data_IF_451717657615
#
_entry.id   IF_451717657615
#
_cell.length_a   1.000
_cell.length_b   1.000
_cell.length_c   1.000
_cell.angle_alpha   90.00
_cell.angle_beta   90.00
_cell.angle_gamma   90.00
#
_symmetry.space_group_name_H-M   'P 1'
#
loop_
_entity.id
_entity.type
_entity.pdbx_description
1 polymer ?
#
# COMPACT_ATOMS: atom_id res chain seq x y z
N UNK A 1 -23.30 11.20 13.35
CA UNK A 1 -21.97 11.76 14.42
C UNK A 1 -21.31 10.28 14.00
N UNK A 2 -20.39 10.46 13.85
CA UNK A 2 -19.18 9.50 13.27
C UNK A 2 -18.81 8.43 14.67
N UNK A 3 -18.17 6.99 14.18
CA UNK A 3 -17.94 6.96 15.70
C UNK A 3 -16.09 7.13 16.04
N UNK A 4 -15.93 7.93 15.76
CA UNK A 4 -14.56 8.79 15.87
C UNK A 4 -14.52 9.35 17.06
N UNK A 5 -15.53 9.49 17.52
CA UNK A 5 -15.63 9.75 18.99
C UNK A 5 -15.62 8.90 19.97
N UNK A 6 -15.83 7.54 19.67
CA UNK A 6 -15.97 6.32 20.31
C UNK A 6 -14.45 5.52 20.96
N UNK A 7 -13.78 5.79 19.25
CA UNK A 7 -12.94 5.24 18.81
C UNK A 7 -11.55 6.08 19.39
N UNK A 8 -11.82 7.24 19.55
CA UNK A 8 -10.09 8.31 20.31
C UNK A 8 -10.47 8.08 21.47
N UNK A 9 -12.04 7.66 22.16
CA UNK A 9 -12.04 6.76 23.85
C UNK A 9 -11.34 5.58 24.17
N UNK A 10 -11.59 4.72 23.40
CA UNK A 10 -10.91 3.64 23.35
C UNK A 10 -9.82 3.69 23.25
N UNK A 11 -8.91 4.88 22.67
CA UNK A 11 -7.68 4.56 22.91
C UNK A 11 -6.98 5.65 23.79
N UNK A 12 -7.72 6.05 24.44
CA UNK A 12 -7.60 6.60 25.88
C UNK A 12 -7.39 6.06 26.83
N UNK A 13 -8.54 4.98 26.69
CA UNK A 13 -8.78 3.86 27.71
C UNK A 13 -7.49 3.08 27.53
N UNK A 14 -7.21 2.52 26.60
CA UNK A 14 -5.71 1.89 26.26
C UNK A 14 -4.22 2.57 26.65
N UNK A 15 -4.41 4.11 26.57
CA UNK A 15 -3.09 4.86 26.79
C UNK A 15 -3.27 5.16 28.78
N UNK A 16 -4.31 4.52 29.42
CA UNK A 16 -4.77 4.56 30.57
C UNK A 16 -5.10 6.39 31.32
N UNK A 17 -5.88 7.26 30.27
CA UNK A 17 -6.61 7.89 30.39
C UNK A 17 -8.53 7.98 30.83
N UNK A 18 -8.12 7.35 31.70
CA UNK A 18 -9.76 7.39 32.24
C UNK A 18 -10.74 8.19 32.39
N UNK A 19 -10.10 8.89 33.19
CA UNK A 19 -11.08 10.34 33.20
C UNK A 19 -10.78 11.43 32.67
N UNK A 20 -12.36 12.02 31.75
CA UNK A 20 -12.26 13.16 31.58
C UNK A 20 -11.24 14.30 32.50
N UNK A 21 -10.87 15.27 31.52
CA UNK A 21 -10.10 16.29 31.73
C UNK A 21 -10.74 17.29 32.72
N UNK A 22 -11.82 17.54 32.67
CA UNK A 22 -12.31 18.18 33.55
C UNK A 22 -12.70 17.68 35.08
N UNK A 23 -12.85 16.38 35.10
CA UNK A 23 -12.45 15.61 36.35
C UNK A 23 -11.32 15.67 37.47
N UNK A 24 -10.33 16.16 36.72
CA UNK A 24 -8.92 16.29 37.30
C UNK A 24 -8.57 17.36 38.66
N UNK A 25 -9.83 18.07 38.88
CA UNK A 25 -9.56 19.05 39.86
C UNK A 25 -9.82 19.21 40.98
N UNK A 26 -10.46 18.15 41.08
CA UNK A 26 -11.04 18.08 42.51
C UNK A 26 -10.80 16.89 43.89
N UNK A 27 -9.98 15.64 43.12
CA UNK A 27 -9.63 14.38 44.05
C UNK A 27 -8.08 13.96 43.30
N UNK A 28 -7.73 13.23 43.90
CA UNK A 28 -6.62 12.32 43.87
C UNK A 28 -7.29 11.28 43.33
N UNK A 29 -7.30 10.64 41.82
CA UNK A 29 -7.75 9.26 41.31
C UNK A 29 -6.60 8.54 40.87
N UNK A 30 -6.88 7.74 41.53
CA UNK A 30 -5.94 6.51 41.36
C UNK A 30 -6.71 5.76 39.89
N UNK A 31 -6.04 5.28 38.74
CA UNK A 31 -6.16 4.64 37.88
C UNK A 31 -5.55 2.99 37.28
N UNK A 32 -6.74 2.32 37.56
CA UNK A 32 -5.89 0.96 37.15
C UNK A 32 -5.82 0.68 35.72
N UNK A 33 -5.01 0.63 34.81
CA UNK A 33 -5.42 0.37 33.31
C UNK A 33 -5.26 -1.14 33.01
N UNK A 34 -6.94 -1.84 33.44
CA UNK A 34 -6.80 -2.82 33.02
C UNK A 34 -6.97 -3.39 31.34
N UNK A 35 -7.16 -2.53 30.67
CA UNK A 35 -7.62 -2.21 29.39
C UNK A 35 -6.01 -2.48 28.65
N UNK A 36 -4.90 -1.89 28.90
CA UNK A 36 -3.15 -1.97 28.40
C UNK A 36 -3.06 -3.19 28.96
N UNK A 37 -3.31 -4.00 30.10
CA UNK A 37 -2.86 -5.00 31.14
C UNK A 37 -3.60 -6.31 30.21
N UNK A 38 -4.90 -6.20 30.13
CA UNK A 38 -5.70 -7.46 28.73
C UNK A 38 -5.27 -7.55 27.89
N UNK A 39 -5.36 -6.18 26.90
CA UNK A 39 -4.94 -5.93 25.45
C UNK A 39 -3.35 -6.57 25.37
N UNK A 40 -2.38 -6.27 25.96
CA UNK A 40 -1.49 -6.54 26.11
C UNK A 40 -0.82 -8.23 26.07
N UNK A 41 -1.75 -8.84 26.90
CA UNK A 41 -1.85 -10.40 27.41
C UNK A 41 -2.24 -10.78 26.12
N UNK A 42 -3.41 -10.17 26.01
CA UNK A 42 -3.95 -11.28 24.89
C UNK A 42 -3.36 -11.22 22.90
N UNK A 43 -2.66 -9.85 23.12
CA UNK A 43 -2.39 -9.81 21.55
C UNK A 43 -1.42 -10.44 21.15
N UNK A 44 -0.21 -11.00 21.75
CA UNK A 44 0.84 -11.98 21.68
C UNK A 44 0.29 -13.07 21.03
N UNK A 45 -1.04 -13.78 22.06
CA UNK A 45 -1.36 -15.08 21.89
C UNK A 45 -2.23 -15.57 20.47
N UNK A 46 -2.71 -13.99 20.33
CA UNK A 46 -3.41 -13.97 18.69
C UNK A 46 -2.73 -13.68 17.62
N UNK A 47 -1.65 -13.36 17.66
CA UNK A 47 -0.76 -12.56 16.78
C UNK A 47 0.63 -13.67 16.93
N UNK A 48 -0.06 -14.77 16.30
CA UNK A 48 1.18 -15.53 15.96
C UNK A 48 2.55 -15.15 14.96
N UNK A 49 3.77 -15.33 15.62
CA UNK A 49 4.79 -14.32 15.48
C UNK A 49 5.01 -14.75 13.92
N UNK A 50 4.69 -16.22 13.48
CA UNK A 50 5.29 -16.98 12.34
C UNK A 50 3.98 -17.85 12.01
N UNK A 51 3.02 -17.28 11.74
CA UNK A 51 2.12 -18.75 10.97
C UNK A 51 2.51 -19.69 10.19
N UNK A 52 2.27 -20.62 10.21
CA UNK A 52 2.60 -21.44 8.83
C UNK A 52 1.02 -21.22 8.34
N UNK A 53 1.46 -21.08 7.48
CA UNK A 53 0.12 -21.25 5.96
C UNK A 53 -0.27 -22.45 5.49
N UNK A 54 -1.12 -23.12 5.67
CA UNK A 54 -1.27 -24.12 4.57
C UNK A 54 -2.03 -24.50 3.77
N UNK A 55 -1.51 -24.71 2.36
CA UNK A 55 -2.40 -24.83 1.37
C UNK A 55 -3.19 -26.15 1.34
N UNK A 56 -4.66 -26.86 1.21
CA UNK A 56 -5.02 -27.48 0.15
C UNK A 56 -5.35 -27.15 -0.75
N UNK A 57 -5.02 -28.51 -1.73
CA UNK A 57 -5.18 -28.65 -3.58
C UNK A 57 -7.19 -28.77 -3.36
N UNK A 58 -8.01 -28.03 -3.93
CA UNK A 58 -9.44 -28.84 -4.14
C UNK A 58 -9.41 -29.42 -5.13
N UNK A 59 -8.18 -30.15 -5.92
CA UNK A 59 -8.71 -31.24 -6.64
C UNK A 59 -7.28 -32.37 -6.70
N UNK A 60 -7.60 -33.89 -6.74
CA UNK A 60 -6.18 -34.39 -6.41
C UNK A 60 -5.07 -33.74 -7.70
N UNK A 61 -4.96 -33.54 -8.97
CA UNK A 61 -4.33 -33.20 -9.46
C UNK A 61 -3.55 -31.94 -9.46
N UNK A 62 -3.98 -31.21 -8.73
CA UNK A 62 -3.24 -30.25 -7.83
C UNK A 62 -2.49 -30.17 -6.33
N UNK A 63 -2.06 -31.51 -6.00
CA UNK A 63 -1.60 -31.54 -5.20
C UNK A 63 -0.15 -30.75 -5.51
N UNK A 64 1.09 -31.15 -5.97
CA UNK A 64 2.15 -30.83 -6.13
C UNK A 64 1.94 -28.99 -6.37
N UNK A 65 0.87 -28.70 -6.90
CA UNK A 65 0.91 -27.10 -6.71
C UNK A 65 0.97 -26.90 -5.25
N UNK A 66 -0.01 -26.85 -4.98
CA UNK A 66 -0.55 -26.78 -3.56
C UNK A 66 0.63 -27.01 -2.63
N UNK A 67 1.52 -28.06 -2.58
CA UNK A 67 2.89 -28.15 -1.72
C UNK A 67 3.90 -26.79 -2.21
N UNK A 68 4.00 -26.52 -3.46
CA UNK A 68 4.96 -25.81 -4.11
C UNK A 68 4.54 -23.99 -3.32
N UNK A 69 3.20 -23.97 -3.96
CA UNK A 69 2.63 -22.14 -3.43
C UNK A 69 2.34 -22.31 -1.93
N UNK A 70 2.46 -23.30 -1.14
CA UNK A 70 2.64 -23.12 0.39
C UNK A 70 4.17 -22.86 0.35
N UNK A 71 5.09 -23.49 0.15
CA UNK A 71 6.33 -22.86 0.35
C UNK A 71 6.75 -21.90 -0.13
N UNK A 72 5.75 -21.54 -1.28
CA UNK A 72 6.30 -19.79 -1.80
C UNK A 72 5.47 -19.08 -0.77
N UNK A 73 4.49 -19.13 -0.28
CA UNK A 73 3.45 -18.61 0.34
C UNK A 73 4.16 -18.10 1.86
N UNK A 74 4.72 -18.97 2.54
CA UNK A 74 5.63 -18.95 4.15
C UNK A 74 6.95 -18.55 3.59
N UNK A 75 7.63 -18.62 2.55
CA UNK A 75 8.29 -18.04 2.18
C UNK A 75 8.74 -16.37 2.14
N UNK A 76 7.84 -16.16 1.37
CA UNK A 76 7.09 -14.34 1.37
C UNK A 76 6.72 -14.01 2.61
N UNK A 77 5.63 -14.45 3.72
CA UNK A 77 5.54 -14.00 4.61
C UNK A 77 6.78 -13.54 5.64
N UNK A 78 7.56 -14.55 5.94
CA UNK A 78 9.04 -14.20 6.37
C UNK A 78 9.55 -13.16 5.35
N UNK A 79 10.46 -13.28 4.39
CA UNK A 79 11.35 -12.35 3.62
C UNK A 79 10.50 -11.03 3.70
N UNK A 80 9.06 -10.57 3.19
CA UNK A 80 8.97 -9.64 3.46
C UNK A 80 8.23 -8.69 4.78
N UNK A 81 8.45 -9.53 5.80
CA UNK A 81 7.93 -9.36 7.03
C UNK A 81 6.61 -8.52 7.47
N UNK A 82 5.45 -9.42 6.76
CA UNK A 82 4.14 -9.28 7.12
C UNK A 82 3.39 -9.36 8.13
N UNK A 83 4.37 -9.98 9.08
CA UNK A 83 4.18 -10.15 10.81
C UNK A 83 4.00 -8.37 11.24
N UNK A 84 4.97 -7.44 11.17
CA UNK A 84 4.93 -6.37 11.25
C UNK A 84 3.34 -5.50 11.15
N UNK A 85 2.86 -5.15 9.71
CA UNK A 85 1.66 -4.90 9.68
C UNK A 85 0.46 -5.76 10.54
N UNK A 86 0.39 -6.88 10.70
CA UNK A 86 -0.41 -7.96 10.96
C UNK A 86 -0.54 -7.66 11.98
N UNK A 87 0.43 -7.61 12.99
CA UNK A 87 0.50 -7.26 14.30
C UNK A 87 0.20 -5.98 15.42
N UNK A 88 0.32 -4.92 14.16
CA UNK A 88 -0.50 -4.12 14.55
C UNK A 88 -2.01 -3.54 13.99
N UNK A 89 -2.55 -4.61 12.99
CA UNK A 89 -3.89 -4.59 12.51
C UNK A 89 -4.48 -5.22 13.87
N UNK A 90 -3.78 -6.78 14.73
CA UNK A 90 -4.45 -7.62 15.31
C UNK A 90 -4.42 -6.35 17.14
N UNK A 91 -3.40 -5.34 16.97
CA UNK A 91 -3.85 -4.38 18.15
C UNK A 91 -4.91 -3.79 18.00
N UNK A 92 -4.98 -2.94 17.15
CA UNK A 92 -6.08 -2.34 16.57
C UNK A 92 -7.57 -3.03 17.13
N UNK A 93 -7.32 -4.27 16.11
CA UNK A 93 -9.11 -5.13 16.76
C UNK A 93 -8.98 -5.29 17.91
N UNK A 94 -8.21 -5.53 18.65
CA UNK A 94 -8.29 -5.49 20.77
C UNK A 94 -8.76 -4.14 20.92
N UNK A 95 -8.55 -2.76 20.28
CA UNK A 95 -8.31 -1.94 20.74
C UNK A 95 -10.18 -1.45 20.41
N UNK A 96 -10.30 -1.20 19.15
CA UNK A 96 -11.47 -0.69 18.39
C UNK A 96 -12.34 -1.77 18.17
N UNK A 97 -12.29 -3.20 17.95
CA UNK A 97 -13.04 -3.86 18.07
C UNK A 97 -13.00 -4.52 16.95
N UNK A 98 -12.43 -3.60 15.77
CA UNK A 98 -11.96 -4.25 14.31
C UNK A 98 -10.99 -4.08 13.65
N UNK A 99 -10.30 -3.96 12.77
CA UNK A 99 -8.97 -3.37 12.24
C UNK A 99 -9.16 -3.40 10.25
N UNK A 100 -8.38 -3.33 9.80
CA UNK A 100 -8.16 -3.00 8.38
C UNK A 100 -6.54 -3.68 7.79
N UNK A 101 -6.70 -4.12 6.86
CA UNK A 101 -5.67 -4.30 6.01
C UNK A 101 -5.62 -4.51 4.59
N UNK A 102 -4.89 -4.08 4.10
CA UNK A 102 -4.90 -3.48 2.59
C UNK A 102 -3.42 -5.00 2.21
N UNK A 103 -4.33 -5.74 1.30
CA UNK A 103 -3.28 -6.62 0.72
C UNK A 103 -3.26 -6.66 -1.39
N UNK A 104 -2.81 -6.84 -1.65
CA UNK A 104 -2.62 -6.90 -3.03
C UNK A 104 -1.35 -7.22 -3.43
N UNK A 105 -1.14 -6.62 -5.31
CA UNK A 105 0.29 -7.25 -5.77
C UNK A 105 0.60 -5.50 -5.70
N UNK A 106 1.88 -5.77 -5.55
CA UNK A 106 2.98 -4.27 -6.54
C UNK A 106 3.19 -4.64 -7.49
N UNK A 107 3.33 -4.57 -8.36
CA UNK A 107 3.67 -4.28 -9.53
C UNK A 107 4.39 -3.15 -10.08
N UNK A 108 5.72 -2.57 -10.16
CA UNK A 108 6.43 -1.44 -10.85
C UNK A 108 7.10 -1.89 -12.15
N UNK A 109 7.30 -1.21 -12.78
CA UNK A 109 8.00 -1.21 -14.02
C UNK A 109 8.55 -0.05 -14.05
N UNK A 110 10.08 0.22 -14.40
CA UNK A 110 10.44 1.20 -14.35
C UNK A 110 11.40 1.32 -15.71
N UNK A 111 11.31 2.10 -16.46
CA UNK A 111 12.09 2.68 -17.62
C UNK A 111 13.60 3.00 -16.85
N UNK A 112 14.55 1.86 -17.35
CA UNK A 112 16.17 1.72 -16.90
C UNK A 112 17.20 2.06 -18.00
N UNK A 113 18.02 3.42 -17.50
CA UNK A 113 19.22 3.39 -19.06
C UNK A 113 19.56 2.61 -18.82
N UNK A 114 20.07 1.86 -20.09
CA UNK A 114 20.76 0.37 -20.06
C UNK A 114 22.24 0.85 -20.30
N UNK A 115 23.21 0.34 -18.77
CA UNK A 115 24.78 0.35 -18.66
C UNK A 115 25.30 0.18 -20.11
N UNK A 116 26.76 0.99 -20.55
CA UNK A 116 27.07 0.43 -21.25
C UNK A 116 28.01 -1.62 -21.60
N UNK A 117 27.87 -1.61 -20.61
CA UNK A 117 28.18 -3.09 -21.08
C UNK A 117 26.63 -4.04 -21.43
N UNK A 118 25.59 -3.85 -20.74
CA UNK A 118 24.51 -4.42 -21.01
C UNK A 118 24.13 -3.59 -22.44
N UNK A 119 24.32 -2.69 -23.20
CA UNK A 119 24.22 -2.16 -24.18
C UNK A 119 25.46 -3.00 -25.10
N UNK A 120 26.43 -3.25 -24.64
CA UNK A 120 27.27 -4.07 -25.87
C UNK A 120 27.46 -5.84 -25.74
N UNK A 121 26.63 -6.11 -25.05
CA UNK A 121 26.10 -7.48 -24.72
C UNK A 121 24.82 -7.60 -25.48
N UNK A 122 23.60 -6.53 -25.82
CA UNK A 122 22.28 -6.47 -26.61
C UNK A 122 23.10 -6.39 -28.20
N UNK A 123 24.24 -5.71 -28.17
CA UNK A 123 24.96 -5.49 -29.27
C UNK A 123 25.38 -6.88 -29.96
N UNK A 124 26.31 -7.68 -29.50
CA UNK A 124 26.68 -9.08 -29.53
C UNK A 124 25.81 -9.53 -29.69
N UNK A 125 24.64 -10.13 -29.33
CA UNK A 125 23.69 -10.95 -29.03
C UNK A 125 23.12 -10.41 -30.67
N UNK A 126 22.44 -9.34 -30.79
CA UNK A 126 22.02 -9.00 -32.37
C UNK A 126 22.80 -9.35 -33.51
N UNK A 127 23.87 -9.21 -33.43
CA UNK A 127 25.14 -9.38 -34.63
C UNK A 127 25.30 -10.63 -34.83
N UNK A 128 25.29 -11.64 -33.22
CA UNK A 128 25.41 -13.10 -33.76
C UNK A 128 23.65 -13.91 -34.32
N UNK A 129 22.99 -13.25 -34.12
CA UNK A 129 21.58 -13.19 -34.59
C UNK A 129 21.42 -13.07 -35.95
N UNK A 130 21.95 -11.74 -36.72
CA UNK A 130 21.91 -11.74 -37.53
C UNK A 130 22.99 -12.60 -38.66
N UNK A 131 24.17 -13.02 -38.19
CA UNK A 131 25.22 -13.35 -38.39
C UNK A 131 24.83 -15.21 -38.91
N UNK A 132 23.81 -15.52 -38.06
CA UNK A 132 23.20 -17.15 -37.99
C UNK A 132 21.99 -16.66 -39.04
N UNK A 133 21.23 -16.01 -39.41
CA UNK A 133 20.21 -15.30 -40.15
C UNK A 133 20.85 -15.70 -41.91
N UNK A 134 22.07 -14.45 -41.60
CA UNK A 134 22.50 -14.74 -43.03
C UNK A 134 23.60 -16.30 -43.35
N UNK A 135 24.00 -17.16 -42.50
CA UNK A 135 23.98 -18.65 -42.50
C UNK A 135 22.57 -19.37 -43.22
N UNK A 136 21.84 -19.31 -42.59
CA UNK A 136 20.53 -19.67 -42.84
C UNK A 136 19.84 -19.89 -43.94
N UNK A 137 19.92 -18.44 -44.85
CA UNK A 137 19.15 -17.79 -45.83
C UNK A 137 20.59 -16.89 -46.14
N UNK A 138 21.00 -17.42 -46.73
CA UNK A 138 21.88 -16.73 -48.25
C UNK A 138 21.41 -15.75 -48.89
N UNK A 139 20.55 -15.89 -49.51
CA UNK A 139 19.75 -14.78 -50.34
C UNK A 139 18.90 -13.90 -49.85
N UNK A 140 18.68 -13.37 -48.17
CA UNK A 140 17.81 -12.90 -47.89
C UNK A 140 19.36 -11.80 -47.29
N UNK A 141 20.33 -12.42 -46.98
CA UNK A 141 21.31 -11.72 -46.54
C UNK A 141 21.95 -10.62 -46.30
N UNK A 142 21.38 -10.09 -48.16
CA UNK A 142 21.75 -8.63 -48.61
C UNK A 142 20.63 -7.79 -47.62
N UNK A 143 19.47 -7.62 -46.83
CA UNK A 143 18.50 -6.94 -46.77
C UNK A 143 19.03 -7.11 -45.14
N UNK A 144 19.70 -7.58 -44.65
CA UNK A 144 19.61 -7.39 -43.22
C UNK A 144 20.53 -5.94 -42.89
N UNK A 145 20.50 -5.31 -41.95
CA UNK A 145 20.71 -3.90 -41.05
C UNK A 145 22.51 -4.29 -41.35
N UNK A 146 23.21 -3.39 -41.51
CA UNK A 146 24.65 -2.93 -41.45
C UNK A 146 24.74 -2.90 -39.40
N UNK A 147 25.76 -3.58 -39.58
CA UNK A 147 26.29 -3.55 -37.94
C UNK A 147 26.10 -2.00 -37.19
N UNK A 148 26.64 -1.27 -38.42
CA UNK A 148 26.11 0.48 -37.19
C UNK A 148 25.30 0.82 -37.32
N UNK A 149 24.08 0.25 -38.33
CA UNK A 149 22.42 0.69 -37.53
C UNK A 149 22.12 -0.39 -36.55
N UNK A 150 23.05 -1.33 -36.64
CA UNK A 150 22.40 -2.46 -35.56
C UNK A 150 22.57 -1.55 -34.67
N UNK A 151 23.58 -1.27 -34.05
CA UNK A 151 24.24 -0.56 -32.91
C UNK A 151 23.54 0.67 -32.48
N UNK A 152 22.98 1.51 -33.66
CA UNK A 152 22.41 3.04 -33.48
C UNK A 152 20.41 2.25 -33.05
N UNK A 153 19.85 1.38 -33.33
CA UNK A 153 18.77 0.75 -32.88
C UNK A 153 18.37 -0.31 -31.94
N UNK A 154 20.05 -0.24 -30.91
CA UNK A 154 19.77 -0.71 -29.76
C UNK A 154 19.47 0.48 -28.63
N UNK A 155 18.19 0.03 -28.32
CA UNK A 155 16.92 0.77 -27.15
C UNK A 155 18.43 1.20 -25.97
N UNK A 156 18.05 2.74 -25.91
CA UNK A 156 19.03 3.28 -24.61
C UNK A 156 18.10 2.98 -23.47
N UNK A 157 17.09 2.80 -22.96
CA UNK A 157 15.94 2.22 -21.85
C UNK A 157 15.52 1.18 -22.24
N UNK A 158 15.24 0.30 -21.38
CA UNK A 158 14.94 -1.21 -20.88
C UNK A 158 13.62 -0.94 -20.19
N UNK A 159 12.30 -1.49 -20.28
CA UNK A 159 11.47 -1.55 -19.22
C UNK A 159 12.20 -2.63 -18.44
N UNK A 160 12.38 -2.34 -16.72
CA UNK A 160 12.83 -3.29 -15.93
C UNK A 160 11.30 -3.56 -14.67
N UNK A 161 10.96 -4.49 -14.59
CA UNK A 161 10.56 -4.79 -13.40
C UNK A 161 11.00 -4.68 -12.49
N UNK A 162 10.95 -3.13 -11.50
CA UNK A 162 11.46 -2.80 -10.30
C UNK A 162 10.71 -3.72 -8.85
N UNK A 163 9.75 -3.57 -9.31
CA UNK A 163 9.24 -4.21 -7.74
C UNK A 163 7.78 -5.09 -8.69
N UNK A 164 7.77 -6.73 -7.98
CA UNK A 164 6.88 -7.94 -8.40
C UNK A 164 6.32 -8.48 -7.02
N UNK A 165 6.18 -8.07 -6.20
CA UNK A 165 5.66 -8.62 -4.81
C UNK A 165 4.90 -8.59 -4.46
N UNK A 166 3.83 -9.03 -3.52
CA UNK A 166 3.03 -9.14 -2.52
C UNK A 166 3.13 -8.19 -1.39
N UNK A 167 2.23 -7.15 -0.97
CA UNK A 167 1.81 -6.36 -0.35
C UNK A 167 1.12 -6.69 0.81
N UNK A 168 1.57 -6.31 2.57
CA UNK A 168 0.30 -6.51 3.27
C UNK A 168 0.52 -4.97 4.23
N UNK A 169 -0.15 -3.81 3.84
CA UNK A 169 -0.12 -2.44 5.02
C UNK A 169 -1.52 -2.67 5.97
N UNK A 170 -1.24 -2.43 7.22
CA UNK A 170 -2.07 -2.27 8.24
C UNK A 170 -2.78 -0.73 8.25
N UNK A 171 -3.90 -0.59 8.00
CA UNK A 171 -4.53 0.71 7.76
C UNK A 171 -5.06 1.16 9.53
N UNK A 172 -5.40 2.47 8.99
CA UNK A 172 -6.07 3.10 10.40
C UNK A 172 -7.33 2.87 10.40
N UNK A 173 -8.35 3.03 11.45
CA UNK A 173 -9.32 2.69 11.27
C UNK A 173 -10.00 3.94 11.02
N UNK A 174 -9.29 5.12 11.51
CA UNK A 174 -9.84 6.66 11.74
C UNK A 174 -9.64 6.76 9.93
N UNK A 175 -8.87 6.23 8.91
CA UNK A 175 -8.93 6.21 7.38
C UNK A 175 -8.90 5.62 6.53
N UNK A 176 -9.87 5.03 7.13
CA UNK A 176 -11.41 3.96 6.15
C UNK A 176 -12.53 4.40 6.23
N UNK A 177 -13.04 4.69 5.30
CA UNK A 177 -15.01 4.73 4.79
C UNK A 177 -15.23 4.02 4.46
N UNK A 178 -16.77 3.53 4.85
CA UNK A 178 -17.17 2.02 4.03
C UNK A 178 -18.75 3.08 4.13
N UNK A 179 -19.72 2.42 3.08
CA UNK A 179 -21.07 2.49 3.13
C UNK A 179 -21.58 2.62 3.72
N UNK A 180 -21.81 3.64 4.74
CA UNK A 180 -22.92 3.22 6.16
C UNK A 180 -24.38 2.71 5.82
N UNK A 181 -24.59 2.30 4.80
CA UNK A 181 -26.12 1.32 4.64
C UNK A 181 -25.56 -0.40 4.97
N UNK A 182 -24.05 -0.59 4.42
CA UNK A 182 -23.43 -1.51 4.77
C UNK A 182 -23.50 -2.54 5.88
N UNK A 183 -23.96 -3.94 6.07
CA UNK A 183 -24.03 -4.85 7.14
C UNK A 183 -23.01 -5.23 7.25
N UNK A 184 -22.35 -5.76 6.48
CA UNK A 184 -20.68 -6.09 5.73
C UNK A 184 -20.29 -6.03 4.79
N UNK A 185 -18.82 -6.24 4.75
CA UNK A 185 -18.13 -5.93 3.57
C UNK A 185 -18.53 -6.44 2.12
N UNK A 186 -19.24 -7.71 1.97
CA UNK A 186 -20.24 -7.96 1.14
C UNK A 186 -20.81 -7.05 0.29
N UNK A 187 -22.02 -6.50 1.05
CA UNK A 187 -22.66 -5.45 0.97
C UNK A 187 -22.64 -4.38 0.81
N UNK A 188 -21.12 -3.64 1.00
CA UNK A 188 -20.33 -2.40 0.87
C UNK A 188 -20.74 -2.01 -0.93
N UNK A 189 -21.28 -0.58 -1.02
CA UNK A 189 -21.12 -0.49 -2.46
C UNK A 189 -19.91 0.43 -2.88
N UNK A 190 -19.60 0.68 -1.65
CA UNK A 190 -17.81 1.96 -2.09
C UNK A 190 -17.30 1.44 -0.50
N UNK A 191 -15.77 1.77 -0.61
CA UNK A 191 -14.58 1.66 0.42
C UNK A 191 -13.80 2.97 0.28
N UNK A 192 -13.71 3.47 0.88
CA UNK A 192 -12.96 4.76 0.57
C UNK A 192 -11.64 5.16 1.52
N UNK A 193 -10.08 4.92 1.34
CA UNK A 193 -8.89 5.19 1.69
C UNK A 193 -8.87 6.47 2.03
N UNK A 194 -8.70 7.13 3.24
CA UNK A 194 -7.38 8.82 3.24
C UNK A 194 -6.35 8.40 3.53
N UNK A 195 -6.20 8.69 2.72
CA UNK A 195 -4.23 8.87 2.43
C UNK A 195 -3.65 10.28 2.83
N UNK A 196 -2.91 10.83 4.13
CA UNK A 196 -2.26 12.68 3.98
C UNK A 196 -1.11 11.88 3.36
N UNK A 197 -0.51 12.58 2.43
CA UNK A 197 0.49 12.76 1.80
C UNK A 197 1.46 14.28 1.98
N UNK A 198 2.61 14.80 2.20
CA UNK A 198 3.16 15.57 1.73
C UNK A 198 2.78 16.14 0.50
N UNK A 199 2.19 17.46 0.67
CA UNK A 199 2.14 18.25 -0.43
C UNK A 199 3.01 18.26 -2.53
N UNK A 200 4.06 18.65 -1.66
CA UNK A 200 4.63 19.06 -2.77
C UNK A 200 5.52 16.84 -3.42
N UNK A 201 5.48 15.86 -2.56
CA UNK A 201 5.12 14.93 -3.28
C UNK A 201 3.87 14.33 -3.90
N UNK A 202 3.08 14.86 -3.39
CA UNK A 202 1.72 14.59 -3.92
C UNK A 202 1.78 15.63 -5.61
N UNK A 203 2.23 16.87 -5.33
CA UNK A 203 2.21 17.68 -6.84
C UNK A 203 3.45 17.04 -7.94
N UNK A 204 4.22 16.28 -7.14
CA UNK A 204 5.21 15.61 -7.98
C UNK A 204 4.99 14.09 -8.49
N UNK A 205 3.99 13.57 -8.05
CA UNK A 205 3.28 12.47 -9.06
C UNK A 205 2.91 12.35 -10.11
N UNK A 206 3.54 11.68 -11.18
CA UNK A 206 3.13 11.67 -12.42
C UNK A 206 1.99 10.97 -12.90
N UNK A 207 1.54 10.05 -11.71
CA UNK A 207 0.51 9.10 -12.08
C UNK A 207 -0.85 10.26 -11.82
N UNK A 208 -1.02 11.25 -11.18
CA UNK A 208 -2.06 12.27 -11.24
C UNK A 208 -1.96 13.32 -12.23
N UNK A 209 -3.11 13.51 -12.37
CA UNK A 209 -3.58 14.53 -13.44
C UNK A 209 -2.77 15.87 -13.64
N UNK A 210 -1.91 16.22 -14.59
CA UNK A 210 -1.39 17.62 -14.09
C UNK A 210 -2.12 18.75 -13.54
N UNK A 211 -3.03 19.02 -14.14
CA UNK A 211 -4.19 20.24 -13.63
C UNK A 211 -4.54 20.49 -12.84
N UNK A 212 -4.79 19.24 -12.08
CA UNK A 212 -5.29 19.03 -10.60
C UNK A 212 -3.75 18.79 -9.71
N UNK A 213 -2.91 18.35 -9.86
CA UNK A 213 -2.06 18.48 -8.84
C UNK A 213 -1.29 19.53 -8.86
N UNK A 214 -1.52 20.21 -9.89
CA UNK A 214 -0.67 21.88 -9.38
C UNK A 214 -1.95 22.79 -8.68
N UNK A 215 -3.49 22.51 -8.96
CA UNK A 215 -3.88 22.75 -8.10
C UNK A 215 -4.32 22.65 -6.63
N UNK A 216 -3.27 21.54 -6.00
CA UNK A 216 -3.63 21.09 -4.78
C UNK A 216 -2.81 21.95 -3.43
N UNK A 217 -3.75 22.39 -2.73
CA UNK A 217 -3.46 23.18 -1.40
C UNK A 217 -3.40 22.04 -0.12
N UNK A 218 -2.33 22.98 1.10
CA UNK A 218 -2.52 22.26 1.83
C UNK A 218 -4.01 21.96 3.03
N UNK A 219 -4.39 21.30 3.28
CA UNK A 219 -5.56 20.75 3.79
C UNK A 219 -5.98 20.09 5.18
N UNK A 220 -4.50 19.15 5.60
CA UNK A 220 -4.47 18.98 6.52
C UNK A 220 -3.26 19.26 7.47
N UNK A 221 -3.33 19.77 8.85
CA UNK A 221 -2.27 20.25 9.83
C UNK A 221 -1.83 18.28 10.34
N UNK A 222 -0.14 18.34 10.76
CA UNK A 222 -0.01 16.76 11.10
C UNK A 222 -1.15 16.38 12.67
N UNK A 223 -1.65 15.41 12.40
CA UNK A 223 -2.04 15.04 13.72
C UNK A 223 -1.07 15.00 14.75
N UNK A 224 -1.50 16.12 15.75
CA UNK A 224 -0.44 16.02 17.27
C UNK A 224 -0.26 14.74 17.97
N UNK A 225 -1.73 13.85 18.16
CA UNK A 225 -1.16 12.39 18.72
C UNK A 225 0.14 11.49 18.29
N UNK A 226 0.66 11.83 17.02
CA UNK A 226 1.75 11.17 16.43
C UNK A 226 3.61 11.60 17.16
N UNK A 227 3.45 13.19 17.56
CA UNK A 227 4.82 13.67 17.79
C UNK A 227 5.36 13.03 19.11
N UNK A 228 6.01 12.30 19.13
CA UNK A 228 7.17 12.10 20.55
C UNK A 228 7.97 13.24 20.94
N UNK A 229 7.79 14.79 20.37
CA UNK A 229 8.62 15.47 20.43
C UNK A 229 8.01 16.36 21.53
N UNK A 230 8.39 17.26 22.60
CA UNK A 230 8.64 18.14 23.39
C UNK A 230 7.42 19.43 22.89
N UNK A 231 6.73 20.23 23.46
CA UNK A 231 5.94 20.98 22.98
C UNK A 231 6.38 22.12 21.83
N UNK A 232 8.17 22.10 22.41
CA UNK A 232 9.26 23.19 21.47
C UNK A 232 9.50 22.64 20.59
N UNK A 233 9.65 21.28 20.37
CA UNK A 233 10.09 20.24 18.61
C UNK A 233 8.56 20.09 18.31
N UNK A 234 7.63 20.04 18.21
CA UNK A 234 5.90 20.31 18.10
C UNK A 234 5.93 21.27 16.79
N UNK A 235 6.15 22.33 17.59
CA UNK A 235 5.51 23.67 17.37
C UNK A 235 7.23 23.94 16.15
N UNK A 236 8.33 23.63 16.28
CA UNK A 236 9.91 23.83 15.44
C UNK A 236 9.29 22.66 14.31
N UNK A 237 9.14 21.95 13.88
CA UNK A 237 9.01 20.75 13.12
C UNK A 237 7.66 20.83 12.51
N UNK A 238 6.83 21.04 13.38
CA UNK A 238 5.46 20.55 12.96
C UNK A 238 4.70 21.62 11.66
N UNK A 239 5.23 22.67 11.95
CA UNK A 239 4.63 24.16 10.65
C UNK A 239 5.02 24.04 9.55
N UNK A 240 5.95 23.63 9.36
CA UNK A 240 6.50 23.97 8.24
C UNK A 240 6.43 22.68 6.91
N UNK A 241 5.49 21.30 6.88
CA UNK A 241 5.39 20.66 6.38
C UNK A 241 3.41 20.85 5.94
N UNK A 242 3.54 21.09 5.08
CA UNK A 242 2.81 21.41 4.03
C UNK A 242 1.98 19.92 3.92
N UNK A 243 0.77 19.41 4.06
CA UNK A 243 -0.10 18.28 3.79
C UNK A 243 -1.08 18.81 3.07
N UNK A 244 -1.91 17.50 2.07
CA UNK A 244 -2.99 17.16 1.54
C UNK A 244 -3.44 15.92 1.59
N UNK A 245 -4.71 15.60 1.82
CA UNK A 245 -5.38 14.78 1.94
C UNK A 245 -5.82 14.22 0.45
N UNK A 246 -5.28 13.13 0.17
CA UNK A 246 -6.06 12.26 -0.77
C UNK A 246 -6.79 10.80 -0.71
N UNK A 247 -8.47 11.08 -0.91
CA UNK A 247 -8.98 9.33 -1.23
C UNK A 247 -8.96 8.76 -2.02
N UNK A 248 -8.88 7.61 -1.66
CA UNK A 248 -8.55 6.30 -3.03
C UNK A 248 -9.99 5.93 -2.59
N UNK A 249 -10.65 6.48 -3.81
CA UNK A 249 -12.69 5.94 -3.94
C UNK A 249 -12.96 4.40 -4.67
N UNK A 250 -13.04 3.51 -4.22
CA UNK A 250 -13.26 1.75 -4.61
C UNK A 250 -14.42 1.98 -4.63
N UNK A 251 -15.08 1.98 -6.08
CA UNK A 251 -16.71 1.72 -6.28
C UNK A 251 -16.46 0.25 -6.40
N UNK A 252 -17.53 -0.66 -5.85
CA UNK A 252 -17.52 -2.41 -5.80
C UNK A 252 -18.56 -2.94 -6.34
N UNK A 253 -19.53 -1.74 -7.01
CA UNK A 253 -20.62 -1.95 -7.90
C UNK A 253 -20.08 -1.99 -9.42
N UNK A 254 -19.47 -0.68 -9.65
CA UNK A 254 -18.85 -0.77 -10.96
C UNK A 254 -17.46 -1.49 -10.94
N UNK A 255 -17.13 -1.81 -10.02
CA UNK A 255 -15.42 -2.21 -10.10
C UNK A 255 -14.43 -1.44 -10.33
N UNK A 256 -14.42 0.02 -9.66
CA UNK A 256 -13.57 1.02 -10.46
C UNK A 256 -12.31 1.77 -9.43
N UNK A 257 -11.77 2.13 -10.00
CA UNK A 257 -10.76 2.65 -8.43
C UNK A 257 -10.91 4.52 -9.48
N UNK A 258 -10.80 5.11 -8.41
CA UNK A 258 -10.65 7.22 -8.57
C UNK A 258 -9.89 7.85 -7.08
N UNK A 259 -9.24 8.44 -7.64
CA UNK A 259 -8.13 8.96 -6.55
C UNK A 259 -9.02 10.70 -6.56
N UNK A 260 -9.64 10.82 -5.41
CA UNK A 260 -9.76 12.80 -5.35
C UNK A 260 -8.90 12.86 -4.28
N UNK A 261 -8.73 14.37 -4.41
CA UNK A 261 -8.22 15.46 -3.55
C UNK A 261 -9.30 15.85 -2.72
N UNK A 262 -8.89 16.05 -1.44
CA UNK A 262 -9.55 16.93 -0.35
C UNK A 262 -9.80 18.41 -0.71
N UNK A 263 -9.29 18.98 -1.36
CA UNK A 263 -8.68 20.21 -2.24
C UNK A 263 -9.47 19.87 -3.46
N UNK A 264 -10.30 20.46 -3.84
CA UNK A 264 -11.46 20.14 -5.09
C UNK A 264 -12.23 19.40 -5.28
N UNK A 265 -12.63 19.37 -6.98
CA UNK A 265 -13.73 18.79 -7.64
C UNK A 265 -13.43 18.25 -8.38
N UNK A 266 -12.25 17.81 -8.74
CA UNK A 266 -11.79 17.54 -9.91
C UNK A 266 -11.16 16.07 -9.34
N UNK A 267 -10.99 14.79 -10.15
CA UNK A 267 -9.89 13.80 -9.81
C UNK A 267 -8.58 13.84 -10.09
N UNK A 268 -7.78 13.38 -9.40
CA UNK A 268 -6.60 12.96 -9.16
C UNK A 268 -5.81 11.85 -10.24
N UNK A 269 -6.98 10.67 -10.74
CA UNK A 269 -6.90 9.77 -11.10
C UNK A 269 -8.52 9.38 -11.75
N UNK A 270 -8.80 9.50 -12.59
CA UNK A 270 -10.09 9.01 -13.17
C UNK A 270 -10.47 7.72 -12.61
N UNK A 271 -11.80 7.31 -13.08
CA UNK A 271 -11.92 6.19 -12.34
C UNK A 271 -11.93 4.92 -13.48
N UNK A 272 -10.74 4.56 -13.40
CA UNK A 272 -10.18 3.28 -13.87
C UNK A 272 -10.79 1.80 -13.64
N UNK A 273 -10.71 0.60 -14.35
CA UNK A 273 -11.06 -0.64 -13.98
C UNK A 273 -10.52 -1.16 -12.44
N UNK A 274 -10.79 -2.02 -11.99
CA UNK A 274 -10.28 -2.35 -10.75
C UNK A 274 -8.67 -2.90 -11.29
N UNK A 275 -7.55 -2.34 -10.05
CA UNK A 275 -6.61 -2.76 -10.73
C UNK A 275 -6.22 -4.08 -9.50
N UNK A 276 -6.81 -4.59 -8.93
CA UNK A 276 -6.89 -5.61 -8.10
C UNK A 276 -7.85 -7.03 -9.06
N UNK A 277 -7.46 -8.19 -8.74
CA UNK A 277 -7.54 -9.69 -9.40
C UNK A 277 -9.42 -10.16 -8.80
N UNK A 278 -8.76 -9.60 -7.54
CA UNK A 278 -10.21 -9.83 -5.81
C UNK A 278 -11.15 -8.93 -5.92
N UNK A 279 -11.19 -7.59 -6.54
CA UNK A 279 -12.31 -6.54 -6.42
C UNK A 279 -11.59 -5.72 -5.53
N UNK A 280 -12.04 -4.97 -4.74
CA UNK A 280 -10.95 -4.08 -3.43
C UNK A 280 -9.83 -4.56 -2.75
N UNK A 281 -8.81 -4.22 -2.30
CA UNK A 281 -7.80 -4.46 -1.50
C UNK A 281 -8.08 -4.58 -0.13
N UNK A 282 -9.13 -4.22 0.71
CA UNK A 282 -10.01 -4.53 2.03
C UNK A 282 -10.32 -5.44 2.43
N UNK A 283 -9.04 -5.73 3.82
CA UNK A 283 -9.96 -7.45 4.42
C UNK A 283 -9.90 -6.68 6.36
N UNK A 284 -11.18 -6.88 6.54
CA UNK A 284 -11.62 -6.24 7.77
C UNK A 284 -10.99 -7.73 8.87
N UNK A 285 -10.89 -7.16 9.35
CA UNK A 285 -10.53 -8.27 10.83
C UNK A 285 -11.64 -7.89 12.05
#
# INVERSE_FOLDING_TARGET
MGYDGLWRRMTDLYRGKHWPRTTVLQEDMIAVNLAFSTINVIAPSVSVNHPKIVVTPNEPDNKDRAVFVEAVINHLWKHHDFRKPFRRAVKDFLIFGHSWVKVGWKFLEQERTLGDTERAEMLDEALLEADQFAREDPVLAGGLPTDDEMAANIPQTAMMVVEDQPFVERISPFDVYIDPEATCLEDAKWIAQRIIRPLDEAKADKRYKASVRKRLSADSLLYPMYSVATRQEQEEYLDNEERTVVFEYYDIVENTLSVLPQSGDDFLIDPIAMPYAYGQPFVMM
#
